data_IF_366102536820
#
_entry.id   IF_366102536820
#
_cell.length_a   1.000
_cell.length_b   1.000
_cell.length_c   1.000
_cell.angle_alpha   90.00
_cell.angle_beta   90.00
_cell.angle_gamma   90.00
#
_symmetry.space_group_name_H-M   'P 1'
#
loop_
_entity.id
_entity.type
_entity.pdbx_description
1 polymer ?
#
# COMPACT_ATOMS: atom_id res chain seq x y z
N UNK A 1 -40.14 4.39 35.86
CA UNK A 1 -39.51 5.03 34.46
C UNK A 1 -38.00 5.34 34.89
N UNK A 2 -36.97 4.30 34.31
CA UNK A 2 -35.34 4.72 34.96
C UNK A 2 -35.08 4.76 33.64
N UNK A 3 -35.23 6.37 33.44
CA UNK A 3 -33.68 6.41 32.43
C UNK A 3 -32.50 6.42 32.66
N UNK A 4 -32.01 5.92 31.11
CA UNK A 4 -31.15 4.91 30.81
C UNK A 4 -29.78 6.90 31.02
N UNK A 5 -29.10 6.47 32.19
CA UNK A 5 -27.89 7.81 31.58
C UNK A 5 -26.58 7.61 31.10
N UNK A 6 -26.79 5.86 29.91
CA UNK A 6 -25.31 5.45 29.75
C UNK A 6 -24.96 5.63 28.24
N UNK A 7 -26.78 6.07 27.37
CA UNK A 7 -26.43 5.92 25.86
C UNK A 7 -26.14 6.92 25.48
N UNK A 8 -25.92 8.29 25.99
CA UNK A 8 -24.96 9.18 25.67
C UNK A 8 -23.47 9.05 25.54
N UNK A 9 -22.96 8.79 26.49
CA UNK A 9 -21.90 8.33 26.79
C UNK A 9 -21.24 7.34 25.88
N UNK A 10 -22.25 6.71 25.44
CA UNK A 10 -21.76 5.07 25.33
C UNK A 10 -21.60 5.93 22.94
N UNK A 11 -22.52 6.32 22.69
CA UNK A 11 -22.79 6.97 21.39
C UNK A 11 -21.83 7.79 21.15
N UNK A 12 -20.96 8.94 22.31
CA UNK A 12 -20.05 9.78 22.12
C UNK A 12 -18.81 9.24 22.07
N UNK A 13 -18.23 7.79 23.15
CA UNK A 13 -17.24 7.02 22.88
C UNK A 13 -17.09 6.40 21.74
N UNK A 14 -18.28 6.01 20.65
CA UNK A 14 -18.10 4.84 19.85
C UNK A 14 -18.17 5.78 18.19
N UNK A 15 -18.59 6.77 18.59
CA UNK A 15 -18.63 8.18 17.56
C UNK A 15 -16.94 8.64 17.30
N UNK A 16 -16.44 9.19 18.69
CA UNK A 16 -14.73 9.25 19.42
C UNK A 16 -14.13 8.40 18.46
N UNK A 17 -14.29 7.27 18.75
CA UNK A 17 -13.23 5.86 18.53
C UNK A 17 -13.19 6.27 17.04
N UNK A 18 -14.38 6.05 16.26
CA UNK A 18 -14.67 5.94 14.92
C UNK A 18 -14.10 7.09 14.29
N UNK A 19 -13.66 8.29 14.50
CA UNK A 19 -13.09 9.57 14.22
C UNK A 19 -11.82 9.02 14.37
N UNK A 20 -11.12 8.88 15.70
CA UNK A 20 -10.07 8.52 15.67
C UNK A 20 -9.62 7.67 14.87
N UNK A 21 -10.23 6.75 14.53
CA UNK A 21 -9.69 5.67 13.76
C UNK A 21 -9.48 6.29 12.40
N UNK A 22 -10.99 6.90 11.82
CA UNK A 22 -10.67 7.23 10.34
C UNK A 22 -9.57 8.35 10.71
N UNK A 23 -9.12 8.97 10.92
CA UNK A 23 -8.35 10.17 11.23
C UNK A 23 -6.67 9.61 10.85
N UNK A 24 -6.79 8.72 12.01
CA UNK A 24 -5.32 7.90 11.61
C UNK A 24 -5.30 7.44 10.49
N UNK A 25 -5.96 6.43 10.09
CA UNK A 25 -6.31 5.89 8.85
C UNK A 25 -5.59 7.06 7.29
N UNK A 26 -6.38 7.58 7.73
CA UNK A 26 -6.33 8.93 6.32
C UNK A 26 -4.68 9.38 6.49
N UNK A 27 -4.37 9.79 7.36
CA UNK A 27 -3.15 10.31 7.96
C UNK A 27 -2.18 9.10 7.51
N UNK A 28 -2.14 7.61 7.53
CA UNK A 28 -1.45 6.49 7.54
C UNK A 28 -1.37 6.41 5.69
N UNK A 29 -2.47 7.13 4.97
CA UNK A 29 -2.58 6.87 3.93
C UNK A 29 -1.90 8.05 3.10
N UNK A 30 -2.03 9.16 3.84
CA UNK A 30 -1.34 10.52 3.33
C UNK A 30 -0.09 10.33 3.38
N UNK A 31 0.90 9.86 4.19
CA UNK A 31 1.97 9.46 4.34
C UNK A 31 2.40 8.40 3.07
N UNK A 32 1.45 7.32 3.13
CA UNK A 32 2.00 6.51 2.34
C UNK A 32 2.11 6.69 0.78
N UNK A 33 0.94 7.34 0.34
CA UNK A 33 1.02 8.16 -0.80
C UNK A 33 1.99 9.19 -1.37
N UNK A 34 2.23 9.90 -0.20
CA UNK A 34 3.48 11.20 -0.50
C UNK A 34 4.92 10.11 -0.92
N UNK A 35 5.21 8.75 0.06
CA UNK A 35 6.25 7.97 0.28
C UNK A 35 6.46 7.05 -1.22
N UNK A 36 4.97 7.23 -2.10
CA UNK A 36 5.07 6.33 -3.26
C UNK A 36 5.09 7.61 -4.28
N UNK A 37 4.85 8.39 -4.19
CA UNK A 37 5.53 9.85 -5.35
C UNK A 37 7.15 9.90 -5.01
N UNK A 38 7.73 9.75 -3.97
CA UNK A 38 8.55 10.40 -4.32
C UNK A 38 9.82 9.07 -4.68
N UNK A 39 9.22 8.32 -4.48
CA UNK A 39 9.48 6.59 -5.27
C UNK A 39 9.58 6.85 -6.66
N UNK A 40 8.26 7.32 -6.76
CA UNK A 40 8.28 7.39 -8.59
C UNK A 40 8.90 8.21 -8.90
N UNK A 41 9.49 9.09 -8.03
CA UNK A 41 10.26 10.50 -9.13
C UNK A 41 12.09 10.31 -9.22
N UNK A 42 12.41 9.21 -7.75
CA UNK A 42 13.42 8.53 -7.77
C UNK A 42 13.71 7.62 -8.74
N UNK A 43 12.45 6.47 -9.65
CA UNK A 43 12.42 5.76 -10.55
C UNK A 43 13.04 6.84 -11.13
N UNK A 44 11.93 8.11 -12.10
CA UNK A 44 12.08 8.76 -12.72
C UNK A 44 13.80 9.19 -13.01
N UNK A 45 14.30 9.65 -11.93
CA UNK A 45 15.51 9.89 -11.58
C UNK A 45 16.33 9.09 -12.22
N UNK A 46 16.42 7.72 -12.15
CA UNK A 46 16.74 6.86 -12.05
C UNK A 46 17.76 6.86 -13.23
N UNK A 47 16.27 6.40 -13.95
CA UNK A 47 16.15 6.25 -15.43
C UNK A 47 17.05 7.20 -16.27
N UNK A 48 16.98 8.63 -15.85
CA UNK A 48 17.31 10.23 -16.49
C UNK A 48 18.85 9.84 -16.69
N UNK A 49 18.94 9.30 -14.79
CA UNK A 49 20.55 9.30 -14.94
C UNK A 49 21.06 7.72 -15.58
N UNK A 50 20.78 7.15 -15.75
CA UNK A 50 20.87 5.95 -16.79
C UNK A 50 21.19 6.56 -17.67
N UNK A 51 20.23 6.76 -18.89
CA UNK A 51 20.35 8.25 -20.31
C UNK A 51 21.53 8.84 -20.39
N UNK A 52 21.56 9.45 -19.18
CA UNK A 52 23.50 10.61 -18.85
C UNK A 52 24.18 9.38 -19.42
N UNK A 53 24.06 8.67 -18.63
CA UNK A 53 25.18 7.61 -18.57
C UNK A 53 25.67 7.07 -19.26
N UNK A 54 24.58 6.60 -20.38
CA UNK A 54 24.51 6.06 -21.58
C UNK A 54 25.40 6.94 -22.63
N UNK A 55 24.78 7.79 -22.49
CA UNK A 55 25.38 9.32 -23.80
C UNK A 55 26.88 9.36 -23.18
N UNK A 56 27.38 9.36 -21.92
CA UNK A 56 28.69 9.49 -22.08
C UNK A 56 29.63 8.34 -22.18
N UNK A 57 29.23 6.89 -22.21
CA UNK A 57 29.52 5.51 -22.42
C UNK A 57 30.05 5.69 -24.00
N UNK A 58 28.84 6.36 -24.85
CA UNK A 58 28.79 6.04 -26.06
C UNK A 58 28.98 7.26 -27.00
N UNK A 59 29.79 8.55 -25.98
CA UNK A 59 30.22 9.54 -26.54
C UNK A 59 31.59 9.52 -26.13
N UNK A 60 31.98 8.54 -25.36
CA UNK A 60 33.63 8.57 -25.47
C UNK A 60 33.72 7.52 -26.63
N UNK A 61 34.09 8.60 -28.00
CA UNK A 61 34.99 7.84 -28.82
C UNK A 61 36.41 7.16 -28.84
N UNK A 62 36.00 5.92 -27.77
CA UNK A 62 37.31 5.06 -27.85
C UNK A 62 36.65 4.04 -28.68
N UNK A 63 37.88 3.32 -29.44
CA UNK A 63 37.65 1.97 -30.68
C UNK A 63 37.30 1.15 -29.38
N UNK A 64 37.04 1.48 -28.11
CA UNK A 64 36.97 0.19 -27.04
C UNK A 64 35.09 0.66 -26.12
N UNK A 65 34.55 0.72 -26.46
CA UNK A 65 33.53 1.24 -25.77
C UNK A 65 32.90 -0.47 -25.99
N UNK A 66 32.77 -0.85 -25.15
CA UNK A 66 32.96 -2.74 -24.97
C UNK A 66 31.05 -2.71 -24.37
N UNK A 67 30.93 -3.70 -25.24
CA UNK A 67 29.31 -4.11 -24.72
C UNK A 67 29.06 -4.40 -23.34
N UNK A 68 30.34 -4.74 -22.93
CA UNK A 68 30.16 -5.08 -21.44
C UNK A 68 30.31 -3.94 -20.21
N UNK A 69 30.72 -2.86 -20.79
CA UNK A 69 30.33 -1.54 -19.80
C UNK A 69 29.02 -0.73 -20.17
N UNK A 70 28.51 -1.00 -20.94
CA UNK A 70 26.79 -0.81 -21.87
C UNK A 70 26.54 -1.84 -20.51
N UNK A 71 25.95 -3.13 -20.89
CA UNK A 71 25.57 -4.23 -19.77
C UNK A 71 25.77 -4.29 -18.63
N UNK A 72 26.87 -3.71 -18.04
CA UNK A 72 27.08 -3.64 -16.75
C UNK A 72 26.24 -2.05 -15.98
N UNK A 73 26.69 -1.41 -17.13
CA UNK A 73 25.22 0.54 -16.58
C UNK A 73 24.01 -0.52 -16.83
N UNK A 74 23.59 -1.13 -17.60
CA UNK A 74 21.87 -1.51 -17.41
C UNK A 74 21.76 -2.06 -16.72
N UNK A 75 22.83 -3.49 -16.28
CA UNK A 75 22.29 -4.19 -15.02
C UNK A 75 22.04 -3.55 -13.99
N UNK A 76 22.87 -2.46 -13.62
CA UNK A 76 22.70 -1.98 -12.55
C UNK A 76 21.63 -1.02 -12.37
N UNK A 77 21.46 -0.28 -13.52
CA UNK A 77 20.07 0.67 -13.30
C UNK A 77 18.77 -0.48 -13.43
N UNK A 78 18.82 -1.46 -13.87
CA UNK A 78 17.80 -2.25 -13.93
C UNK A 78 17.59 -2.65 -12.40
N UNK A 79 18.98 -2.99 -11.63
CA UNK A 79 18.48 -3.43 -9.98
C UNK A 79 17.93 -2.80 -9.37
N UNK A 80 18.41 -1.44 -9.37
CA UNK A 80 18.35 -0.31 -9.01
C UNK A 80 16.50 0.21 -9.23
N UNK A 81 16.67 0.35 -10.56
CA UNK A 81 14.72 0.33 -10.57
C UNK A 81 14.23 -0.70 -9.91
N UNK A 82 14.87 -1.68 -10.78
CA UNK A 82 13.63 -2.97 -9.58
C UNK A 82 13.36 -2.98 -8.45
N UNK A 83 14.39 -2.61 -7.54
CA UNK A 83 14.59 -2.22 -5.89
C UNK A 83 13.26 -1.33 -5.73
N UNK A 84 13.21 -0.23 -6.13
CA UNK A 84 12.41 0.86 -5.99
C UNK A 84 10.74 0.57 -6.34
N UNK A 85 10.87 -0.10 -7.12
CA UNK A 85 9.64 -0.68 -7.71
C UNK A 85 8.83 -1.78 -6.94
N UNK A 86 9.66 -2.25 -6.17
CA UNK A 86 9.39 -3.57 -5.19
C UNK A 86 8.70 -2.61 -3.80
N UNK A 87 9.97 -1.60 -3.69
CA UNK A 87 9.26 -0.83 -2.62
C UNK A 87 8.17 -0.13 -2.46
N UNK A 88 7.57 0.53 -4.11
CA UNK A 88 6.03 1.31 -4.32
C UNK A 88 5.14 -0.03 -4.26
N UNK A 89 5.46 -1.43 -4.84
CA UNK A 89 4.89 -2.05 -4.40
C UNK A 89 3.92 -2.82 -3.16
N UNK A 90 5.68 -2.78 -2.35
CA UNK A 90 5.17 -2.92 -0.68
C UNK A 90 4.29 -1.77 -0.18
N UNK A 91 4.56 -0.52 -0.48
CA UNK A 91 3.22 0.59 0.13
C UNK A 91 2.17 0.56 -0.18
N UNK A 92 2.03 0.27 -1.94
CA UNK A 92 0.48 -0.06 -2.55
C UNK A 92 0.18 -1.19 -1.92
N UNK A 93 0.45 -2.25 -1.54
CA UNK A 93 -0.23 -3.47 -0.75
C UNK A 93 -0.52 -3.12 1.11
N UNK A 94 0.08 -2.31 1.60
CA UNK A 94 0.15 -1.49 2.93
C UNK A 94 -1.18 -0.66 2.98
N UNK A 95 -1.48 0.20 1.55
CA UNK A 95 -2.59 0.94 1.45
C UNK A 95 -3.40 0.47 1.43
N UNK A 96 -3.94 -0.68 0.67
CA UNK A 96 -4.99 -1.22 0.15
C UNK A 96 -5.36 -2.35 1.53
N UNK A 97 -4.27 -2.60 2.65
CA UNK A 97 -4.73 -3.38 3.82
C UNK A 97 -5.85 -2.43 4.32
N UNK A 98 -5.11 -0.61 4.47
CA UNK A 98 -5.71 0.24 5.40
C UNK A 98 -6.90 0.42 4.50
N UNK A 99 -7.34 0.15 3.76
CA UNK A 99 -9.16 -0.01 3.03
C UNK A 99 -9.78 -0.68 2.95
N UNK A 100 -8.99 -2.12 3.56
CA UNK A 100 -9.44 -3.21 3.61
C UNK A 100 -10.03 -3.39 5.43
N UNK A 101 -9.10 -3.03 5.81
CA UNK A 101 -9.18 -2.70 7.14
C UNK A 101 -10.09 -2.07 8.44
N UNK A 102 -10.82 -1.19 7.42
CA UNK A 102 -11.64 -0.14 7.97
C UNK A 102 -13.12 -0.33 7.99
N UNK A 103 -13.60 -1.74 6.94
CA UNK A 103 -14.73 -2.19 6.97
C UNK A 103 -15.45 -3.47 8.17
N UNK A 104 -14.03 -3.55 8.68
CA UNK A 104 -14.63 -5.31 9.07
C UNK A 104 -14.59 -4.99 10.86
N UNK A 105 -14.97 -4.13 11.43
CA UNK A 105 -15.22 -4.52 13.10
C UNK A 105 -16.92 -3.98 13.26
N UNK A 106 -17.74 -4.50 13.00
CA UNK A 106 -19.45 -4.65 13.32
C UNK A 106 -20.32 -5.37 12.28
N UNK A 107 -19.98 -6.66 12.60
CA UNK A 107 -21.57 -7.60 12.28
C UNK A 107 -21.19 -8.95 12.99
N UNK A 108 -21.28 -8.93 13.82
CA UNK A 108 -22.18 -9.75 15.09
C UNK A 108 -21.85 -10.93 14.76
N UNK A 109 -21.34 -11.41 15.93
CA UNK A 109 -21.09 -12.88 16.32
C UNK A 109 -22.60 -13.05 17.41
N UNK A 110 -23.53 -13.53 17.11
CA UNK A 110 -24.21 -14.54 17.76
C UNK A 110 -25.54 -14.89 16.85
N UNK A 111 -26.19 -15.73 17.02
CA UNK A 111 -27.38 -16.59 17.72
C UNK A 111 -27.41 -17.54 17.66
N UNK A 112 -27.17 -18.86 18.48
CA UNK A 112 -27.37 -20.19 18.68
C UNK A 112 -28.99 -20.58 18.39
N UNK A 113 -29.17 -21.79 17.78
CA UNK A 113 -30.29 -22.28 17.97
C UNK A 113 -31.82 -22.30 17.64
N UNK A 114 -31.99 -23.69 16.92
CA UNK A 114 -32.79 -24.45 16.59
C UNK A 114 -34.02 -24.35 15.51
N UNK A 115 -33.62 -25.25 14.66
CA UNK A 115 -34.93 -25.47 14.20
C UNK A 115 -35.21 -26.86 13.55
N UNK A 116 -36.27 -27.81 13.72
CA UNK A 116 -36.23 -29.51 13.76
C UNK A 116 -37.25 -29.32 12.41
N UNK A 117 -36.62 -30.30 11.28
CA UNK A 117 -37.49 -30.62 10.39
C UNK A 117 -37.10 -31.76 9.24
N UNK A 118 -38.19 -32.93 9.19
CA UNK A 118 -37.77 -33.77 8.87
C UNK A 118 -37.52 -33.37 7.04
N UNK A 119 -37.04 -34.80 6.09
CA UNK A 119 -37.78 -35.27 5.13
C UNK A 119 -37.27 -36.00 4.51
N UNK A 120 -38.02 -36.81 4.08
CA UNK A 120 -37.47 -38.42 3.46
C UNK A 120 -37.28 -38.63 2.33
N UNK A 121 -36.31 -40.36 2.09
CA UNK A 121 -36.04 -40.66 0.59
C UNK A 121 -38.16 -40.76 -0.17
N UNK A 122 -37.18 -40.65 -1.71
CA UNK A 122 -37.57 -41.82 -2.08
C UNK A 122 -36.40 -42.29 -2.59
#
# INVERSE_FOLDING_TARGET
MAQQPNAFLDKFKQASQRFSSAVMDTGAKTMLKTDMVFLERDIKARKHQFGIQMYDILSMNNASTSTAEIQKAFEECQRDIASLEAKVSSKQREMEAIDHGGAGAATSVNSTDAEFGAVQSP
#
